data_IF_673399338001
#
_entry.id   IF_673399338001
#
_cell.length_a   1.000
_cell.length_b   1.000
_cell.length_c   1.000
_cell.angle_alpha   90.00
_cell.angle_beta   90.00
_cell.angle_gamma   90.00
#
_symmetry.space_group_name_H-M   'P 1'
#
loop_
_entity.id
_entity.type
_entity.pdbx_description
1 polymer ?
#
# COMPACT_ATOMS: atom_id res chain seq x y z
N UNK A 1 9.88 12.88 -7.94
CA UNK A 1 9.45 11.70 -7.26
C UNK A 1 9.16 11.46 -5.98
N UNK A 2 7.83 11.59 -5.70
CA UNK A 2 7.36 11.70 -4.28
C UNK A 2 7.60 10.55 -3.80
N UNK A 3 7.61 10.42 -2.20
CA UNK A 3 8.43 9.37 -1.64
C UNK A 3 7.86 9.55 -0.18
N UNK A 4 7.05 8.56 0.01
CA UNK A 4 6.67 8.44 1.07
C UNK A 4 7.63 7.67 2.70
N UNK A 5 8.35 8.78 3.43
CA UNK A 5 9.04 8.77 4.67
C UNK A 5 8.14 8.00 5.98
N UNK A 6 7.08 8.73 6.57
CA UNK A 6 6.86 8.77 7.64
C UNK A 6 5.24 8.53 8.10
N UNK A 7 5.08 7.36 7.61
CA UNK A 7 3.33 6.88 7.95
C UNK A 7 2.86 5.59 6.82
N UNK A 8 3.81 4.97 6.49
CA UNK A 8 3.69 4.00 5.56
C UNK A 8 2.71 3.01 5.60
N UNK A 9 1.81 2.38 6.75
CA UNK A 9 1.15 1.72 7.18
C UNK A 9 -0.12 2.83 6.69
N UNK A 10 -0.18 3.39 7.30
CA UNK A 10 -1.29 4.80 7.05
C UNK A 10 -1.83 4.59 5.62
N UNK A 11 -0.63 5.56 4.91
CA UNK A 11 -0.16 4.98 3.09
C UNK A 11 -0.95 3.94 2.50
N UNK A 12 -0.22 3.31 2.94
CA UNK A 12 -0.62 1.35 1.97
C UNK A 12 -1.86 1.20 2.20
N UNK A 13 -2.60 1.21 3.41
CA UNK A 13 -4.17 0.42 3.87
C UNK A 13 -4.95 2.14 4.00
N UNK A 14 -4.60 2.91 3.12
CA UNK A 14 -5.60 4.78 3.46
C UNK A 14 -6.56 4.57 2.79
N UNK A 15 -6.95 3.68 2.02
CA UNK A 15 -8.18 3.53 1.05
C UNK A 15 -8.09 2.76 -0.61
N UNK A 16 -6.98 3.66 -1.35
CA UNK A 16 -6.81 3.68 -2.74
C UNK A 16 -5.59 3.73 -2.98
N UNK A 17 -4.75 2.70 -2.31
CA UNK A 17 -2.94 3.49 -2.90
C UNK A 17 -2.46 2.66 -3.91
N UNK A 18 -1.71 3.38 -4.83
CA UNK A 18 -1.16 2.94 -5.53
C UNK A 18 0.21 3.30 -5.68
N UNK A 19 1.71 2.37 -5.48
CA UNK A 19 2.71 2.56 -5.09
C UNK A 19 4.14 2.01 -5.71
N UNK A 20 4.92 2.18 -5.79
CA UNK A 20 5.82 1.68 -6.49
C UNK A 20 6.94 0.78 -5.11
N UNK A 21 7.75 0.04 -4.38
CA UNK A 21 8.84 0.08 -3.64
C UNK A 21 9.77 -0.30 -4.38
N UNK A 22 11.14 0.50 -4.25
CA UNK A 22 12.47 0.12 -4.95
C UNK A 22 13.49 -0.05 -3.85
N UNK A 23 14.21 -1.04 -3.99
CA UNK A 23 14.99 -1.51 -3.14
C UNK A 23 16.19 -1.83 -3.69
N UNK A 24 17.56 -1.20 -3.54
CA UNK A 24 18.58 -1.44 -5.36
C UNK A 24 18.25 -0.65 -6.43
N UNK A 25 18.58 -2.12 -7.35
CA UNK A 25 17.84 -1.91 -8.47
C UNK A 25 16.77 -2.70 -8.97
N UNK A 26 15.61 -3.41 -7.68
CA UNK A 26 14.99 -4.05 -8.18
C UNK A 26 13.82 -3.04 -7.89
N UNK A 27 12.45 -3.19 -8.43
CA UNK A 27 11.24 -2.40 -8.18
C UNK A 27 9.90 -2.87 -8.86
N UNK A 28 8.78 -2.83 -7.77
CA UNK A 28 8.02 -3.51 -7.70
C UNK A 28 6.68 -2.45 -7.94
N UNK A 29 5.46 -2.44 -8.33
CA UNK A 29 4.64 -1.68 -8.26
C UNK A 29 2.93 -2.74 -7.96
N UNK A 30 2.52 -2.03 -6.66
CA UNK A 30 1.40 -2.44 -6.24
C UNK A 30 -0.05 -1.27 -5.72
N UNK A 31 -1.12 -1.59 -5.80
CA UNK A 31 -2.01 -1.54 -5.96
C UNK A 31 -2.88 -1.80 -4.47
N UNK A 32 -3.45 -1.21 -3.15
CA UNK A 32 -4.02 -1.66 -2.45
C UNK A 32 -5.55 -0.93 -2.27
N UNK A 33 -6.08 -1.76 -2.31
CA UNK A 33 -7.48 -1.11 -2.33
C UNK A 33 -8.74 -1.71 -1.08
N UNK A 34 -9.31 -0.63 -0.24
CA UNK A 34 -10.14 -0.86 0.81
C UNK A 34 -11.22 -1.41 -0.06
N UNK A 35 -12.29 -2.39 0.26
CA UNK A 35 -13.02 -2.98 0.14
C UNK A 35 -14.16 -2.92 0.76
N UNK A 36 -15.71 -2.35 0.54
CA UNK A 36 -16.53 -2.25 1.43
C UNK A 36 -17.57 -3.50 1.76
N UNK A 37 -17.41 -3.86 3.45
CA UNK A 37 -17.63 -4.74 3.61
C UNK A 37 -19.11 -4.81 4.50
N UNK A 38 -19.87 -5.42 4.96
CA UNK A 38 -21.04 -4.80 5.23
C UNK A 38 -21.27 -5.55 7.28
N UNK A 39 -20.19 -6.61 7.35
CA UNK A 39 -19.72 -7.07 8.85
C UNK A 39 -18.83 -6.03 9.49
N UNK A 40 -18.40 -4.53 8.59
CA UNK A 40 -17.23 -3.31 8.99
C UNK A 40 -15.95 -3.94 9.06
N UNK A 41 -15.55 -5.43 8.85
CA UNK A 41 -14.55 -5.91 8.23
C UNK A 41 -13.34 -4.98 7.48
N UNK A 42 -12.12 -4.86 8.01
CA UNK A 42 -11.58 -4.30 7.14
C UNK A 42 -10.79 -4.68 6.06
N UNK A 43 -11.24 -5.00 4.96
CA UNK A 43 -10.30 -5.94 3.89
C UNK A 43 -9.86 -4.73 3.05
N UNK A 44 -8.71 -5.24 2.60
CA UNK A 44 -8.18 -4.55 1.65
C UNK A 44 -7.66 -5.63 0.25
N UNK A 45 -7.65 -4.96 -0.56
CA UNK A 45 -7.61 -6.63 -1.53
C UNK A 45 -6.05 -5.64 -2.31
N UNK A 46 -5.36 -6.74 -3.23
CA UNK A 46 -3.86 -6.55 -3.10
C UNK A 46 -4.04 -6.95 -4.81
N UNK A 47 -3.33 -5.66 -5.15
CA UNK A 47 -2.78 -6.04 -7.05
C UNK A 47 -1.43 -5.64 -7.31
N UNK A 48 -1.06 -6.54 -7.84
CA UNK A 48 0.33 -6.08 -8.51
C UNK A 48 0.10 -5.49 -9.78
N UNK A 49 1.25 -4.71 -10.17
CA UNK A 49 0.82 -3.79 -11.26
C UNK A 49 2.08 -4.09 -12.17
N UNK A 50 1.82 -4.59 -13.41
CA UNK A 50 2.18 -5.03 -14.74
C UNK A 50 2.12 -3.84 -15.57
N UNK A 51 3.29 -3.80 -16.80
CA UNK A 51 3.11 -2.75 -17.68
C UNK A 51 1.56 -2.55 -17.98
N UNK A 52 0.75 -3.55 -18.72
CA UNK A 52 -0.61 -3.62 -18.96
C UNK A 52 -1.84 -3.99 -18.36
N UNK A 53 -1.64 -5.03 -16.93
CA UNK A 53 -2.83 -5.01 -15.79
C UNK A 53 -2.31 -5.12 -14.72
N UNK A 54 -3.13 -5.15 -13.98
CA UNK A 54 -3.23 -5.41 -12.24
C UNK A 54 -3.77 -6.62 -12.28
N UNK A 55 -2.66 -7.66 -11.84
CA UNK A 55 -3.00 -8.71 -11.51
C UNK A 55 -3.39 -8.95 -10.03
N UNK A 56 -4.37 -10.23 -9.55
CA UNK A 56 -5.20 -9.81 -7.94
C UNK A 56 -4.36 -10.58 -7.21
N UNK A 57 -4.09 -10.49 -6.00
CA UNK A 57 -2.87 -11.27 -5.49
C UNK A 57 -3.21 -11.89 -4.12
N UNK A 58 -4.52 -11.13 -3.32
CA UNK A 58 -4.90 -11.62 -2.62
C UNK A 58 -5.46 -10.60 -1.49
N UNK A 59 -5.71 -10.27 -0.63
CA UNK A 59 -6.24 -9.53 0.25
C UNK A 59 -5.63 -9.35 1.50
N UNK A 60 -5.37 -8.37 2.33
CA UNK A 60 -5.38 -8.37 3.94
C UNK A 60 -6.47 -8.13 4.57
N UNK A 61 -6.56 -8.32 5.71
CA UNK A 61 -7.47 -8.48 6.79
C UNK A 61 -7.04 -7.74 7.55
N UNK A 62 -7.76 -6.89 8.49
CA UNK A 62 -6.97 -6.36 9.62
C UNK A 62 -8.51 -6.27 10.79
N UNK A 63 -7.65 -7.38 11.95
CA UNK A 63 -8.80 -7.27 13.00
C UNK A 63 -8.11 -7.20 14.32
N UNK A 64 -8.72 -6.43 15.50
CA UNK A 64 -7.82 -6.01 16.77
C UNK A 64 -6.54 -5.48 16.42
N UNK A 65 -6.26 -4.41 15.41
CA UNK A 65 -4.77 -4.04 15.14
C UNK A 65 -3.84 -5.18 14.02
N UNK A 66 -4.61 -6.47 14.07
CA UNK A 66 -3.57 -7.33 13.63
C UNK A 66 -3.82 -7.63 12.34
N UNK A 67 -2.85 -7.37 11.44
CA UNK A 67 -2.97 -7.53 9.43
C UNK A 67 -2.57 -9.41 9.37
N UNK A 68 -3.54 -9.60 8.89
CA UNK A 68 -2.86 -10.62 8.34
C UNK A 68 -3.48 -10.94 6.76
N UNK A 69 -2.59 -11.47 6.15
CA UNK A 69 -2.62 -11.99 4.59
C UNK A 69 -2.94 -12.98 4.02
N UNK A 70 -3.90 -12.85 2.79
CA UNK A 70 -4.71 -14.01 2.21
C UNK A 70 -4.35 -14.40 1.18
N UNK A 71 -3.29 -15.04 0.70
CA UNK A 71 -2.95 -15.39 -0.71
C UNK A 71 -4.56 -16.07 -1.54
N UNK A 72 -4.23 -15.38 -2.89
CA UNK A 72 -5.06 -16.25 -3.71
C UNK A 72 -4.69 -16.85 -5.27
N UNK A 73 -4.36 -17.95 -4.91
CA UNK A 73 -4.01 -19.03 -5.80
C UNK A 73 -4.40 -18.90 -7.31
N UNK A 74 -5.18 -17.87 -8.13
CA UNK A 74 -5.73 -17.79 -8.73
C UNK A 74 -5.17 -17.18 -9.70
N UNK A 75 -4.24 -16.37 -9.72
CA UNK A 75 -3.78 -15.79 -10.81
C UNK A 75 -1.95 -15.52 -11.39
N UNK A 76 -1.54 -17.05 -10.49
CA UNK A 76 -0.16 -17.44 -10.86
C UNK A 76 0.92 -16.48 -9.83
N UNK A 77 0.84 -15.59 -9.21
CA UNK A 77 1.93 -15.00 -7.95
C UNK A 77 1.93 -16.08 -6.97
N UNK A 78 2.85 -16.63 -6.54
CA UNK A 78 3.37 -17.51 -5.91
C UNK A 78 3.18 -16.91 -4.49
N UNK A 79 3.01 -16.91 -2.91
CA UNK A 79 3.17 -16.64 -2.07
C UNK A 79 4.36 -16.52 -1.55
N UNK A 80 5.42 -16.73 -1.87
CA UNK A 80 6.78 -16.32 -2.43
C UNK A 80 7.76 -16.00 -3.36
N UNK A 81 7.24 -15.78 -4.26
CA UNK A 81 7.46 -15.02 -5.49
C UNK A 81 8.62 -13.26 -4.59
N UNK A 82 9.57 -13.28 -5.29
CA UNK A 82 9.80 -12.00 -4.97
C UNK A 82 8.95 -10.60 -5.32
N UNK A 83 8.26 -10.41 -5.40
CA UNK A 83 7.15 -9.77 -5.44
C UNK A 83 6.37 -9.30 -4.21
N UNK A 84 6.10 -10.66 -3.82
CA UNK A 84 5.88 -10.83 -2.52
C UNK A 84 6.02 -10.49 -1.43
N UNK A 85 7.69 -11.18 -1.38
CA UNK A 85 8.41 -11.23 -0.40
C UNK A 85 8.69 -9.38 -0.17
N UNK A 86 9.19 -8.52 -1.22
CA UNK A 86 9.25 -7.13 -1.31
C UNK A 86 8.10 -6.49 -0.18
N UNK A 87 7.08 -6.37 -0.87
CA UNK A 87 5.97 -5.99 -0.27
C UNK A 87 5.64 -6.24 1.52
N UNK A 88 5.64 -7.72 1.67
CA UNK A 88 5.51 -8.36 3.26
C UNK A 88 6.78 -7.87 4.31
N UNK A 89 7.82 -7.92 3.60
CA UNK A 89 9.15 -7.28 4.22
C UNK A 89 9.09 -6.01 4.39
N UNK A 90 8.54 -5.10 3.62
CA UNK A 90 8.37 -3.84 3.44
C UNK A 90 7.44 -3.43 5.03
N UNK A 91 6.10 -3.99 4.75
CA UNK A 91 5.39 -4.01 5.91
C UNK A 91 5.94 -3.98 7.12
N UNK A 92 6.61 -5.34 7.57
CA UNK A 92 7.05 -5.52 8.19
C UNK A 92 7.77 -4.59 8.82
N UNK A 93 9.18 -4.49 8.42
CA UNK A 93 10.25 -3.61 8.56
C UNK A 93 9.85 -2.03 8.29
N UNK A 94 8.43 -1.87 8.38
CA UNK A 94 8.12 -0.36 8.19
C UNK A 94 8.69 0.56 9.17
N UNK A 95 8.85 0.20 10.31
CA UNK A 95 9.49 0.90 11.34
C UNK A 95 11.01 1.81 11.07
N UNK A 96 11.64 0.88 10.89
CA UNK A 96 13.23 0.60 10.08
C UNK A 96 13.08 -0.09 8.98
N UNK A 97 13.23 0.80 7.59
CA UNK A 97 13.34 0.13 6.50
C UNK A 97 14.76 -0.02 5.89
N UNK A 98 15.19 -0.93 5.48
CA UNK A 98 16.68 -0.44 4.92
C UNK A 98 17.01 0.69 3.82
N UNK A 99 18.52 1.47 4.20
CA UNK A 99 18.59 2.50 3.60
C UNK A 99 18.46 2.62 1.82
N UNK A 100 18.66 1.42 1.14
CA UNK A 100 18.54 1.38 0.11
C UNK A 100 16.85 1.06 -0.46
N UNK A 101 15.85 0.59 0.24
CA UNK A 101 14.37 1.37 0.57
C UNK A 101 13.54 2.28 0.07
N UNK A 102 12.86 2.41 -0.58
CA UNK A 102 12.10 3.73 -1.02
C UNK A 102 10.33 3.30 -1.59
N UNK A 103 9.48 4.28 -0.74
CA UNK A 103 8.20 4.12 -1.15
C UNK A 103 7.70 5.09 -1.88
N UNK A 104 7.74 4.67 -3.34
CA UNK A 104 7.17 6.20 -4.64
C UNK A 104 5.68 5.98 -4.65
N UNK A 105 5.08 7.22 -5.12
CA UNK A 105 3.48 7.18 -5.41
C UNK A 105 3.40 8.16 -6.77
N UNK A 106 2.61 8.22 -6.94
CA UNK A 106 2.19 9.01 -8.77
C UNK A 106 1.48 10.26 -8.32
N UNK A 107 1.55 11.06 -6.97
CA UNK A 107 0.91 11.81 -7.14
C UNK A 107 -0.47 11.85 -6.48
N UNK A 108 -1.19 10.52 -6.27
CA UNK A 108 -2.66 10.40 -5.87
C UNK A 108 -2.71 10.30 -4.52
N UNK A 109 -4.16 11.17 -3.83
CA UNK A 109 -4.22 10.45 -2.82
C UNK A 109 -4.70 9.04 -2.25
N UNK A 110 -3.61 8.27 -1.46
CA UNK A 110 -3.68 6.95 -1.39
C UNK A 110 -5.20 6.61 -0.42
N UNK A 111 -6.29 7.58 -0.10
CA UNK A 111 -7.72 7.02 0.16
C UNK A 111 -8.57 7.57 -0.73
N UNK A 112 -8.04 8.41 -1.49
CA UNK A 112 -9.72 8.70 -2.80
C UNK A 112 -9.28 8.98 -3.95
N UNK A 113 -8.11 8.42 -4.26
CA UNK A 113 -6.97 8.55 -5.39
C UNK A 113 -7.23 9.60 -7.05
N UNK A 114 -8.18 10.79 -5.86
CA UNK A 114 -8.18 12.53 -6.44
C UNK A 114 -6.27 12.84 -6.58
N UNK A 115 -6.24 13.41 -7.77
CA UNK A 115 -4.37 14.07 -7.78
C UNK A 115 -4.29 15.18 -6.64
N UNK A 116 -3.24 14.96 -6.14
CA UNK A 116 -2.25 15.86 -5.34
C UNK A 116 -1.89 17.23 -5.70
N UNK A 117 -2.65 18.16 -5.17
CA UNK A 117 -1.96 19.30 -5.81
C UNK A 117 -0.79 20.55 -5.26
N UNK A 118 -0.97 20.34 -3.64
CA UNK A 118 -0.26 21.14 -2.87
C UNK A 118 1.11 20.20 -2.79
N UNK A 119 2.38 20.56 -2.22
CA UNK A 119 3.39 19.90 -1.40
C UNK A 119 3.44 19.29 -0.51
N UNK A 120 2.64 19.52 0.71
CA UNK A 120 1.93 18.79 1.90
C UNK A 120 1.23 17.56 1.87
N UNK A 121 0.56 17.68 0.51
CA UNK A 121 0.11 16.40 0.57
C UNK A 121 0.46 15.55 -0.27
N UNK A 122 1.64 16.04 -1.74
CA UNK A 122 2.21 15.06 -2.25
C UNK A 122 3.31 14.57 -1.05
N UNK A 123 3.63 15.35 0.24
CA UNK A 123 4.91 14.55 1.12
C UNK A 123 4.14 13.72 1.85
N UNK A 124 2.77 13.67 2.30
CA UNK A 124 2.39 12.72 3.13
C UNK A 124 1.23 11.51 2.50
N UNK A 125 1.09 11.47 1.14
CA UNK A 125 1.18 11.31 0.04
C UNK A 125 -1.57 11.06 0.34
N UNK A 126 -2.15 12.60 1.09
CA UNK A 126 -3.10 12.19 1.24
C UNK A 126 -3.38 13.70 1.12
N UNK A 127 -4.47 13.94 0.27
CA UNK A 127 -5.39 14.93 0.63
C UNK A 127 -5.36 15.31 2.08
N UNK A 128 -5.93 16.91 2.21
CA UNK A 128 -6.13 17.26 4.07
C UNK A 128 -7.05 16.48 4.68
N UNK A 129 -8.51 16.51 4.06
CA UNK A 129 -9.36 15.81 4.62
C UNK A 129 -9.54 14.69 4.70
N UNK A 130 -8.52 13.83 3.54
CA UNK A 130 -8.19 12.32 3.82
C UNK A 130 -7.20 11.87 5.02
N UNK A 131 -6.59 12.87 4.83
CA UNK A 131 -5.23 12.51 6.15
C UNK A 131 -6.04 12.64 7.26
N UNK A 132 -7.01 13.72 7.81
CA UNK A 132 -7.77 13.77 9.36
C UNK A 132 -8.58 12.28 9.23
N UNK A 133 -8.98 11.60 8.39
CA UNK A 133 -9.50 10.19 8.26
C UNK A 133 -8.92 8.72 8.83
N UNK A 134 -7.34 9.09 8.29
CA UNK A 134 -6.33 8.29 8.47
C UNK A 134 -5.16 8.55 9.69
N UNK A 135 -4.45 9.13 10.03
CA UNK A 135 -3.50 9.83 10.68
C UNK A 135 -3.71 8.40 12.00
N UNK A 136 -4.60 8.63 12.97
CA UNK A 136 -4.97 8.12 13.57
C UNK A 136 -5.04 6.17 13.51
N UNK A 137 -5.02 5.70 12.81
CA UNK A 137 -4.83 4.54 11.99
C UNK A 137 -3.49 3.69 12.02
N UNK A 138 -3.29 2.80 13.15
CA UNK A 138 -2.63 1.74 13.82
C UNK A 138 -2.45 0.23 13.71
N UNK A 139 -1.17 -0.19 13.13
CA UNK A 139 -1.13 -1.23 13.36
C UNK A 139 -0.23 -1.97 14.13
#
# INVERSE_FOLDING_TARGET
MNIIKDNIIQFMFGGNSTFTIQKGNNHFSYKIYKKRTDDGAKIYHLYLKSANKGTYCGYFKIVDHKLTFRHSGKYGVEKNDSQMNFLLETIHQRRNLPEDTVICHCGRCAHCGRMLTDPKSMERGFGPECWQKVKGFIL
#
